data_IF_821387286374
#
_entry.id   IF_821387286374
#
_cell.length_a   1.000
_cell.length_b   1.000
_cell.length_c   1.000
_cell.angle_alpha   90.00
_cell.angle_beta   90.00
_cell.angle_gamma   90.00
#
_symmetry.space_group_name_H-M   'P 1'
#
loop_
_entity.id
_entity.type
_entity.pdbx_description
1 polymer ?
#
# COMPACT_ATOMS: atom_id res chain seq x y z
N UNK A 1 24.22 0.40 -18.91
CA UNK A 1 23.58 -0.29 -19.65
C UNK A 1 23.02 -0.76 -19.21
N UNK A 2 22.99 -1.45 -18.14
CA UNK A 2 23.02 -2.47 -16.69
C UNK A 2 21.86 -1.59 -15.88
N UNK A 3 22.11 -0.50 -16.03
CA UNK A 3 21.44 0.13 -14.89
C UNK A 3 19.90 0.66 -15.51
N UNK A 4 20.00 0.64 -16.66
CA UNK A 4 18.35 0.73 -16.95
C UNK A 4 17.41 -0.31 -17.20
N UNK A 5 18.00 -1.71 -17.55
CA UNK A 5 17.80 -3.02 -17.34
C UNK A 5 17.17 -3.29 -16.14
N UNK A 6 17.57 -3.15 -15.39
CA UNK A 6 17.77 -3.64 -13.65
C UNK A 6 16.19 -2.40 -13.29
N UNK A 7 16.51 -1.33 -13.02
CA UNK A 7 15.71 -0.51 -13.18
C UNK A 7 14.02 -0.71 -13.83
N UNK A 8 13.98 -1.33 -15.04
CA UNK A 8 12.73 -1.63 -15.87
C UNK A 8 12.17 -3.09 -15.42
N UNK A 9 13.08 -3.76 -14.93
CA UNK A 9 12.91 -4.60 -14.07
C UNK A 9 12.31 -4.62 -13.17
N UNK A 10 13.07 -4.04 -12.09
CA UNK A 10 12.06 -3.37 -10.89
C UNK A 10 11.06 -2.97 -10.88
N UNK A 11 11.47 -2.13 -11.53
CA UNK A 11 9.18 -1.22 -11.88
C UNK A 11 8.26 -2.60 -12.19
N UNK A 12 8.78 -3.35 -13.38
CA UNK A 12 7.74 -4.37 -13.65
C UNK A 12 7.40 -5.12 -12.89
N UNK A 13 8.18 -5.87 -12.06
CA UNK A 13 8.37 -6.53 -10.71
C UNK A 13 7.90 -5.80 -9.41
N UNK A 14 7.81 -5.00 -9.36
CA UNK A 14 7.25 -4.18 -8.50
C UNK A 14 5.62 -3.59 -8.67
N UNK A 15 5.71 -3.32 -10.29
CA UNK A 15 4.29 -3.09 -10.63
C UNK A 15 3.16 -4.75 -10.22
N UNK A 16 3.73 -5.80 -10.66
CA UNK A 16 3.17 -7.16 -10.53
C UNK A 16 2.88 -7.25 -9.00
N UNK A 17 4.03 -7.36 -8.11
CA UNK A 17 3.90 -7.73 -7.29
C UNK A 17 3.13 -7.38 -6.32
N UNK A 18 2.91 -5.54 -6.41
CA UNK A 18 1.52 -4.83 -5.86
C UNK A 18 -0.08 -5.39 -6.22
N UNK A 19 0.41 -5.73 -7.64
CA UNK A 19 -1.25 -5.86 -8.74
C UNK A 19 -1.71 -7.19 -8.10
N UNK A 20 -0.21 -8.00 -7.57
CA UNK A 20 -0.80 -9.40 -7.01
C UNK A 20 -1.47 -9.16 -5.68
N UNK A 21 -0.99 -8.69 -4.57
CA UNK A 21 -1.15 -7.84 -3.77
C UNK A 21 -2.70 -7.25 -3.64
N UNK A 22 -2.91 -6.49 -4.50
CA UNK A 22 -4.18 -5.75 -4.87
C UNK A 22 -5.19 -6.65 -5.19
N UNK A 23 -5.12 -8.04 -5.65
CA UNK A 23 -5.96 -8.59 -6.13
C UNK A 23 -7.09 -8.76 -6.61
N UNK A 24 -7.02 -8.34 -7.70
CA UNK A 24 -8.04 -7.26 -8.72
C UNK A 24 -9.16 -7.95 -8.57
N UNK A 25 -9.80 -7.29 -7.63
CA UNK A 25 -10.93 -7.15 -6.90
C UNK A 25 -12.12 -6.15 -8.01
N UNK A 26 -12.58 -6.93 -8.90
CA UNK A 26 -13.42 -6.42 -10.07
C UNK A 26 -14.75 -5.82 -9.32
N UNK A 27 -14.79 -4.57 -9.27
CA UNK A 27 -15.72 -3.74 -8.94
C UNK A 27 -17.08 -4.29 -7.64
N UNK A 28 -16.70 -6.09 -7.52
CA UNK A 28 -17.83 -6.05 -6.69
C UNK A 28 -17.50 -7.04 -5.07
N UNK A 29 -16.40 -6.98 -4.74
CA UNK A 29 -16.06 -6.99 -3.27
C UNK A 29 -15.60 -5.62 -2.59
N UNK A 30 -16.36 -4.77 -1.48
CA UNK A 30 -16.24 -3.99 -0.71
C UNK A 30 -15.03 -4.37 -0.75
N UNK A 31 -14.03 -2.75 -1.10
CA UNK A 31 -12.75 -2.46 -0.58
C UNK A 31 -12.28 -3.04 0.92
N UNK A 32 -11.28 -4.04 0.84
CA UNK A 32 -10.91 -4.72 2.14
C UNK A 32 -10.87 -3.27 2.88
N UNK A 33 -11.29 -2.91 4.03
CA UNK A 33 -11.58 -1.92 5.12
C UNK A 33 -10.52 -2.12 5.57
N UNK A 34 -9.41 -1.44 5.38
CA UNK A 34 -8.44 -1.08 6.35
C UNK A 34 -8.60 -0.76 7.63
N UNK A 35 -8.13 -1.96 8.85
CA UNK A 35 -8.77 -1.54 9.89
C UNK A 35 -7.70 -0.84 11.01
N UNK A 36 -7.88 0.11 11.91
CA UNK A 36 -6.94 0.41 12.77
C UNK A 36 -6.08 -0.52 13.23
N UNK A 37 -4.80 -0.70 13.18
CA UNK A 37 -3.60 -1.39 13.95
C UNK A 37 -3.51 -2.58 12.42
N UNK A 38 -4.05 -2.42 11.44
CA UNK A 38 -3.11 -3.02 10.06
C UNK A 38 -1.87 -2.57 9.61
N UNK A 39 -1.10 -3.63 8.72
CA UNK A 39 -0.12 -3.09 8.59
C UNK A 39 -0.08 -3.21 7.05
N UNK A 40 0.46 -2.15 6.64
CA UNK A 40 0.11 -1.92 5.46
C UNK A 40 1.89 -1.11 4.57
N UNK A 41 1.79 -1.57 3.22
CA UNK A 41 2.90 -1.18 2.74
C UNK A 41 2.42 0.20 1.86
N UNK A 42 3.46 1.32 1.42
CA UNK A 42 3.12 2.34 1.33
C UNK A 42 4.38 2.37 -0.11
N UNK A 43 3.01 2.23 -1.57
CA UNK A 43 3.89 2.87 -2.86
C UNK A 43 4.13 4.21 -2.86
N UNK A 44 5.68 4.11 -2.82
CA UNK A 44 6.31 5.40 -3.04
C UNK A 44 7.12 5.26 -4.40
N UNK A 45 6.42 5.98 -5.50
CA UNK A 45 6.57 5.81 -7.13
C UNK A 45 8.18 6.74 -7.15
N UNK A 46 8.50 7.40 -6.45
CA UNK A 46 9.91 8.16 -6.70
C UNK A 46 11.29 7.43 -5.51
N UNK A 47 10.54 6.31 -4.92
CA UNK A 47 11.51 5.74 -4.25
C UNK A 47 12.27 4.86 -5.21
N UNK A 48 13.94 4.03 -4.71
CA UNK A 48 14.09 3.06 -5.42
C UNK A 48 13.70 1.70 -4.95
N UNK A 49 13.33 1.36 -6.24
CA UNK A 49 12.76 0.12 -6.43
C UNK A 49 12.96 -0.91 -5.11
N UNK A 50 13.76 -1.14 -4.36
CA UNK A 50 14.00 -1.86 -2.99
C UNK A 50 13.10 -1.09 -1.92
N UNK A 51 12.82 0.15 -1.92
CA UNK A 51 12.61 0.61 -0.13
C UNK A 51 11.05 0.61 -0.26
N UNK A 52 10.47 -0.61 0.06
CA UNK A 52 9.22 -0.18 0.98
C UNK A 52 8.97 0.22 2.13
N UNK A 53 8.04 1.20 2.36
CA UNK A 53 7.87 2.43 3.41
C UNK A 53 6.82 1.30 3.76
N UNK A 54 6.77 0.57 4.78
CA UNK A 54 6.00 -0.10 5.57
C UNK A 54 5.19 1.40 6.73
N UNK A 55 4.28 0.82 7.01
CA UNK A 55 3.37 1.82 7.88
C UNK A 55 2.03 0.84 8.51
N UNK A 56 1.62 1.62 9.86
CA UNK A 56 0.95 0.65 10.17
C UNK A 56 -0.45 2.16 10.92
N UNK A 57 -1.51 1.53 10.45
CA UNK A 57 -2.62 2.41 10.19
C UNK A 57 -2.86 2.52 11.72
N UNK A 58 -2.98 4.22 12.14
CA UNK A 58 -3.62 4.57 13.26
C UNK A 58 -4.60 5.08 13.16
N UNK A 59 -5.34 5.62 12.08
CA UNK A 59 -6.50 6.11 11.91
C UNK A 59 -7.04 6.15 10.86
N UNK A 60 -8.12 6.45 10.54
CA UNK A 60 -9.21 6.18 9.45
C UNK A 60 -9.81 7.47 9.27
N UNK A 61 -10.33 7.92 7.86
CA UNK A 61 -11.00 9.09 7.45
C UNK A 61 -12.06 8.33 6.67
N UNK A 62 -13.13 8.52 6.98
CA UNK A 62 -14.36 7.93 6.33
C UNK A 62 -14.97 9.05 5.55
N UNK A 63 -15.41 8.87 4.04
CA UNK A 63 -16.37 10.07 3.77
C UNK A 63 -17.78 9.90 4.12
N UNK A 64 -18.70 10.90 3.57
CA UNK A 64 -19.71 11.13 3.99
C UNK A 64 -20.76 10.16 3.91
N UNK A 65 -20.41 9.12 2.87
CA UNK A 65 -20.61 7.87 2.23
C UNK A 65 -20.09 6.77 2.80
N UNK A 66 -19.63 6.82 4.02
CA UNK A 66 -18.97 6.07 5.31
C UNK A 66 -17.89 5.02 4.18
N UNK A 67 -17.23 4.97 3.55
CA UNK A 67 -16.46 4.59 2.52
C UNK A 67 -15.18 5.51 2.99
N UNK A 68 -14.17 4.45 3.24
CA UNK A 68 -12.34 4.56 3.85
C UNK A 68 -12.32 5.15 2.34
N UNK A 69 -11.38 6.45 2.24
CA UNK A 69 -10.96 6.85 1.00
C UNK A 69 -9.15 7.14 1.64
N UNK A 70 -9.06 7.76 3.12
CA UNK A 70 -7.69 8.34 3.44
C UNK A 70 -7.53 7.32 5.07
N UNK A 71 -6.04 7.35 4.83
CA UNK A 71 -5.94 6.93 6.40
C UNK A 71 -4.57 7.46 6.61
N UNK A 72 -4.58 7.93 8.67
CA UNK A 72 -3.61 7.93 8.50
C UNK A 72 -2.53 7.08 9.17
N UNK A 73 -1.14 6.94 8.88
CA UNK A 73 -0.02 6.00 8.81
C UNK A 73 0.95 5.85 9.77
N UNK A 74 1.05 5.31 10.68
CA UNK A 74 2.32 5.71 11.37
C UNK A 74 3.57 4.83 10.34
N UNK A 75 4.21 5.70 9.73
CA UNK A 75 5.92 5.06 9.72
C UNK A 75 6.77 5.19 10.19
N UNK A 76 8.18 4.74 10.27
CA UNK A 76 9.21 4.57 11.24
C UNK A 76 9.75 6.13 11.11
N UNK A 77 9.45 6.86 9.85
CA UNK A 77 10.00 8.18 9.91
C UNK A 77 8.99 9.31 10.60
N UNK A 78 7.86 9.10 10.94
CA UNK A 78 6.65 9.99 11.52
C UNK A 78 5.37 9.59 10.93
N UNK A 79 4.67 10.52 11.13
CA UNK A 79 3.00 10.06 10.78
C UNK A 79 2.72 10.55 9.50
N UNK A 80 2.07 9.79 8.51
CA UNK A 80 1.46 10.33 7.09
C UNK A 80 -0.02 10.00 6.51
N UNK A 81 -0.25 10.72 6.01
CA UNK A 81 -1.71 10.83 5.54
C UNK A 81 -1.70 10.15 4.22
N UNK A 82 -2.19 8.82 3.67
CA UNK A 82 -2.13 8.47 2.17
C UNK A 82 -3.64 7.74 2.30
N UNK A 83 -4.05 8.13 0.34
CA UNK A 83 -4.98 7.47 0.73
C UNK A 83 -4.67 6.07 0.36
N UNK A 84 -6.15 5.22 0.58
CA UNK A 84 -5.75 3.46 0.16
C UNK A 84 -5.70 2.77 -0.83
N UNK A 85 -5.91 3.32 -2.10
CA UNK A 85 -5.26 3.10 -3.27
C UNK A 85 -3.70 2.92 -3.66
N UNK A 86 -2.85 3.88 -3.02
CA UNK A 86 -1.77 3.85 -2.74
C UNK A 86 -1.32 2.66 -1.63
N UNK A 87 -1.57 2.14 -0.96
CA UNK A 87 -1.20 1.28 0.06
C UNK A 87 -1.95 -0.02 -0.51
N UNK A 88 -0.90 -1.18 0.39
CA UNK A 88 -1.12 -2.70 0.49
C UNK A 88 -0.94 -3.48 1.39
N UNK A 89 -2.21 -4.01 1.90
CA UNK A 89 -2.35 -4.53 2.79
C UNK A 89 -1.07 -5.76 3.18
N UNK A 90 -0.94 -6.11 3.81
CA UNK A 90 0.09 -7.06 4.18
C UNK A 90 -0.94 -7.79 5.21
N UNK A 91 -0.49 -9.48 4.83
CA UNK A 91 -1.80 -10.20 5.55
C UNK A 91 -1.02 -10.61 6.69
N UNK A 92 -1.42 -10.77 7.63
CA UNK A 92 -1.31 -10.87 9.22
C UNK A 92 -0.65 -12.45 9.27
N UNK A 93 0.94 -12.73 9.57
CA UNK A 93 1.16 -14.05 9.53
C UNK A 93 0.54 -14.51 10.98
N UNK A 94 -0.50 -16.06 11.10
CA UNK A 94 -0.82 -16.42 12.03
C UNK A 94 0.05 -16.91 12.68
N UNK A 95 0.63 -16.37 13.69
CA UNK A 95 1.54 -17.25 14.28
C UNK A 95 1.42 -17.23 16.19
#
# INVERSE_FOLDING_TARGET
MLQRITQNFWNRWNKEYLTSLQGRTKWTTEQINLAIDDIVLLQDNNAPPLKWKLGRVIEIHKGADDKVRVVTLKTATGNCKRAINKLYKLPKGDY
#
